data_IF_961181893806
#
_entry.id   IF_961181893806
#
_cell.length_a   1.000
_cell.length_b   1.000
_cell.length_c   1.000
_cell.angle_alpha   90.00
_cell.angle_beta   90.00
_cell.angle_gamma   90.00
#
_symmetry.space_group_name_H-M   'P 1'
#
loop_
_entity.id
_entity.type
_entity.pdbx_description
1 polymer ?
#
# COMPACT_ATOMS: atom_id res chain seq x y z
N UNK A 1 -3.86 5.18 65.19
CA UNK A 1 -2.98 4.88 64.09
C UNK A 1 -3.36 3.65 62.36
N UNK A 2 -4.79 4.11 62.12
CA UNK A 2 -4.84 3.13 61.24
C UNK A 2 -5.79 3.73 59.41
N UNK A 3 -5.27 5.27 59.11
CA UNK A 3 -5.97 5.26 57.86
C UNK A 3 -4.78 6.11 57.39
N UNK A 4 -3.53 5.85 57.06
CA UNK A 4 -2.51 6.14 56.01
C UNK A 4 -1.78 5.15 55.56
N UNK A 5 -2.36 4.07 55.49
CA UNK A 5 -2.55 2.52 54.35
C UNK A 5 -3.04 2.10 53.24
N UNK A 6 -4.55 3.07 53.60
CA UNK A 6 -5.07 2.88 52.49
C UNK A 6 -4.86 3.42 51.07
N UNK A 7 -4.09 5.04 50.94
CA UNK A 7 -3.81 5.69 50.10
C UNK A 7 -2.67 4.91 49.25
N UNK A 8 -1.63 4.32 49.51
CA UNK A 8 -0.50 3.64 48.64
C UNK A 8 -1.24 2.45 47.78
N UNK A 9 -2.47 1.77 48.06
CA UNK A 9 -2.77 0.70 47.31
C UNK A 9 -3.15 1.18 46.05
N UNK A 10 -3.64 2.32 45.88
CA UNK A 10 -4.89 2.72 45.01
C UNK A 10 -4.08 3.63 43.55
N UNK A 11 -2.73 3.70 43.90
CA UNK A 11 -1.57 4.50 42.97
C UNK A 11 -0.98 3.41 41.98
N UNK A 12 -1.07 1.76 42.04
CA UNK A 12 -0.77 0.64 41.44
C UNK A 12 -1.44 0.65 40.26
N UNK A 13 -2.67 0.79 40.39
CA UNK A 13 -3.29 0.51 39.55
C UNK A 13 -3.52 1.20 38.24
N UNK A 14 -2.65 2.34 37.86
CA UNK A 14 -2.75 2.84 36.69
C UNK A 14 -2.60 2.36 35.48
N UNK A 15 -3.51 2.11 34.50
CA UNK A 15 -3.77 1.09 33.52
C UNK A 15 -2.82 2.12 32.99
N UNK A 16 -1.67 1.15 32.11
CA UNK A 16 -0.43 1.22 31.39
C UNK A 16 -1.67 1.84 30.04
N UNK A 17 -1.32 2.82 29.29
CA UNK A 17 -1.88 3.11 27.95
C UNK A 17 -0.85 2.48 27.35
N UNK A 18 -1.63 1.51 26.40
CA UNK A 18 -0.91 1.27 25.06
C UNK A 18 -0.66 1.72 24.37
N UNK A 19 0.95 2.73 23.87
CA UNK A 19 1.31 3.72 23.52
C UNK A 19 1.51 2.90 22.22
N UNK A 20 0.68 3.87 21.09
CA UNK A 20 0.68 3.26 19.65
C UNK A 20 2.00 3.68 19.07
N UNK A 21 2.30 2.37 18.47
CA UNK A 21 3.90 3.17 17.28
C UNK A 21 3.12 3.25 16.02
N UNK A 22 4.52 4.80 15.22
CA UNK A 22 4.28 5.03 14.27
C UNK A 22 4.85 3.61 13.24
N UNK A 23 3.94 3.55 12.40
CA UNK A 23 4.02 2.56 11.50
C UNK A 23 3.71 3.02 9.71
N UNK A 24 4.34 2.56 8.74
CA UNK A 24 4.24 2.79 7.31
C UNK A 24 3.21 1.84 6.50
N UNK A 25 2.29 1.80 5.65
CA UNK A 25 2.21 1.09 4.62
C UNK A 25 2.71 0.58 3.27
N UNK A 26 3.22 -0.25 3.05
CA UNK A 26 3.88 -0.77 2.17
C UNK A 26 3.46 -0.71 0.85
N UNK A 27 1.96 -0.94 0.84
CA UNK A 27 1.36 -1.11 -0.57
C UNK A 27 0.04 -1.15 -0.18
N UNK A 28 -0.56 -0.42 -0.83
CA UNK A 28 -2.42 0.07 -0.65
C UNK A 28 -2.96 -1.10 -0.30
N UNK A 29 -3.81 -1.10 0.69
CA UNK A 29 -4.48 -1.98 1.68
C UNK A 29 -6.04 -1.18 2.17
N UNK A 30 -6.53 -2.36 2.67
CA UNK A 30 -7.94 -1.98 3.48
C UNK A 30 -7.69 -2.45 4.92
N UNK A 31 -8.47 -0.91 5.35
CA UNK A 31 -8.57 -0.55 6.78
C UNK A 31 -9.90 -1.55 7.12
N UNK A 32 -10.08 -2.62 7.99
CA UNK A 32 -10.73 -3.26 8.15
C UNK A 32 -11.83 -3.44 9.36
N UNK A 33 -13.32 -3.38 9.94
CA UNK A 33 -13.47 -4.05 10.50
C UNK A 33 -13.06 -4.58 11.60
N UNK A 34 -12.20 -5.21 11.31
CA UNK A 34 -12.24 -6.71 11.92
C UNK A 34 -10.69 -6.94 11.50
N UNK A 35 -10.14 -8.45 12.35
CA UNK A 35 -9.20 -9.05 11.73
C UNK A 35 -9.08 -10.26 10.97
N UNK A 36 -9.67 -9.79 9.78
CA UNK A 36 -9.66 -10.81 9.18
C UNK A 36 -10.64 -10.25 7.31
N UNK A 37 -9.93 -10.57 6.46
CA UNK A 37 -10.28 -9.89 5.03
C UNK A 37 -11.62 -10.18 4.75
N UNK A 38 -12.77 -11.20 5.08
CA UNK A 38 -14.12 -10.92 5.33
C UNK A 38 -14.84 -10.02 6.23
N UNK A 39 -14.15 -9.00 6.91
CA UNK A 39 -14.96 -7.89 7.48
C UNK A 39 -15.01 -6.95 6.55
N UNK A 40 -15.82 -6.19 7.27
CA UNK A 40 -16.05 -5.10 5.97
C UNK A 40 -15.10 -3.74 5.90
N UNK A 41 -14.95 -3.02 4.73
CA UNK A 41 -13.80 -1.96 4.71
C UNK A 41 -14.67 -0.92 5.26
N UNK A 42 -13.98 0.04 6.23
CA UNK A 42 -13.68 0.97 7.03
C UNK A 42 -13.10 2.50 6.09
N UNK A 43 -12.18 2.07 5.22
CA UNK A 43 -11.41 2.56 4.67
C UNK A 43 -10.29 2.01 3.92
N UNK A 44 -10.07 2.84 2.71
CA UNK A 44 -8.38 2.27 1.85
C UNK A 44 -7.16 3.12 2.69
N UNK A 45 -6.26 2.31 2.63
CA UNK A 45 -5.15 3.23 3.10
C UNK A 45 -4.13 2.99 2.14
N UNK A 46 -3.49 4.30 1.58
CA UNK A 46 -2.69 3.94 0.11
C UNK A 46 -1.14 3.77 0.51
N UNK A 47 -0.68 3.29 -0.13
CA UNK A 47 1.07 3.28 -0.13
C UNK A 47 1.69 4.15 0.22
N UNK A 48 2.48 3.89 1.21
CA UNK A 48 3.27 5.66 1.88
C UNK A 48 2.76 5.82 2.97
N UNK A 49 1.30 5.55 3.48
CA UNK A 49 0.42 6.57 4.28
C UNK A 49 0.72 5.84 5.81
N UNK A 50 1.14 7.29 6.57
CA UNK A 50 1.91 6.64 8.04
C UNK A 50 0.23 6.30 8.79
N UNK A 51 0.88 5.45 9.57
CA UNK A 51 -1.00 4.67 10.09
C UNK A 51 0.19 4.80 11.94
N UNK A 52 -0.56 4.66 13.00
CA UNK A 52 0.00 4.51 14.11
C UNK A 52 -0.69 3.23 14.78
N UNK A 53 0.08 1.79 15.25
CA UNK A 53 0.10 0.59 15.55
C UNK A 53 0.19 0.39 16.62
N UNK A 54 -1.36 0.16 17.19
CA UNK A 54 -1.76 -0.10 18.35
C UNK A 54 -1.11 -1.52 19.10
N UNK A 55 -1.21 -2.54 18.49
CA UNK A 55 -0.72 -3.58 18.80
C UNK A 55 -1.13 -4.79 17.51
N UNK A 56 -0.88 -5.99 17.88
CA UNK A 56 -1.17 -7.15 17.09
C UNK A 56 -1.79 -8.08 17.40
N UNK A 57 -2.69 -8.61 17.29
CA UNK A 57 -3.76 -9.95 17.21
C UNK A 57 -2.23 -11.52 17.35
N UNK A 58 -2.70 -11.99 18.66
CA UNK A 58 -1.65 -13.24 18.99
C UNK A 58 -1.39 -14.11 17.57
N UNK A 59 -0.36 -14.38 16.82
CA UNK A 59 0.50 -14.94 15.43
C UNK A 59 0.63 -13.66 14.49
N UNK A 60 0.16 -12.03 14.70
CA UNK A 60 0.83 -11.04 14.66
C UNK A 60 0.35 -11.24 13.55
N UNK A 61 -0.71 -11.64 12.34
CA UNK A 61 -0.82 -11.67 10.94
C UNK A 61 -2.31 -10.32 10.75
N UNK A 62 -2.68 -9.68 11.82
CA UNK A 62 -3.77 -8.40 11.91
C UNK A 62 -3.31 -7.65 12.95
N UNK A 63 -2.72 -6.33 12.71
CA UNK A 63 -2.73 -5.59 13.60
C UNK A 63 -3.55 -3.85 13.33
N UNK A 64 -4.03 -3.95 14.68
CA UNK A 64 -5.41 -2.62 15.56
C UNK A 64 -4.87 -1.72 15.01
N UNK A 65 -4.53 -0.68 13.59
CA UNK A 65 -4.18 0.69 13.00
C UNK A 65 -5.26 1.70 13.72
N UNK A 66 -4.57 2.58 14.06
CA UNK A 66 -5.28 4.16 13.26
C UNK A 66 -4.67 4.80 12.35
N UNK A 67 -5.67 5.34 11.06
CA UNK A 67 -5.47 5.92 10.25
C UNK A 67 -6.78 6.87 9.89
N UNK A 68 -5.84 7.98 10.05
CA UNK A 68 -6.82 9.55 10.14
C UNK A 68 -7.73 9.84 11.03
N UNK A 69 -9.30 9.74 11.13
CA UNK A 69 -10.01 9.52 12.11
C UNK A 69 -10.27 8.13 12.34
N UNK A 70 -10.18 7.38 11.68
CA UNK A 70 -10.52 5.88 11.58
C UNK A 70 -9.55 4.81 12.60
N UNK A 71 -10.18 3.78 13.03
CA UNK A 71 -9.90 3.09 13.84
C UNK A 71 -9.92 1.52 13.01
N UNK A 72 -9.18 0.69 13.01
CA UNK A 72 -9.62 -0.58 12.31
C UNK A 72 -8.17 -1.43 12.20
N UNK A 73 -8.10 -2.67 11.65
CA UNK A 73 -7.30 -3.62 11.05
C UNK A 73 -6.91 -3.87 9.79
N UNK A 74 -5.27 -4.07 9.89
CA UNK A 74 -4.82 -4.16 8.71
C UNK A 74 -4.38 -5.58 8.92
N UNK A 75 -3.74 -5.81 7.62
CA UNK A 75 -2.54 -7.22 8.15
C UNK A 75 -1.17 -7.01 7.75
N UNK A 76 -0.23 -6.80 8.59
CA UNK A 76 0.73 -7.10 8.96
C UNK A 76 1.90 -6.73 8.32
N UNK A 77 1.74 -8.14 7.05
CA UNK A 77 2.01 -8.42 6.20
C UNK A 77 2.45 -6.78 5.38
N UNK A 78 1.51 -6.03 4.95
CA UNK A 78 1.84 -4.77 4.60
C UNK A 78 2.23 -3.17 5.57
N UNK A 79 2.86 -3.75 6.52
CA UNK A 79 3.29 -2.82 7.63
C UNK A 79 4.63 -2.86 8.10
N UNK A 80 4.94 -2.02 8.00
CA UNK A 80 6.55 -1.09 8.80
C UNK A 80 6.55 -0.79 9.80
N UNK A 81 7.06 -1.39 11.33
CA UNK A 81 6.76 -0.84 12.36
C UNK A 81 8.44 0.52 12.79
N UNK A 82 7.88 1.24 13.54
CA UNK A 82 9.09 2.14 13.98
C UNK A 82 9.82 1.15 15.02
N UNK A 83 11.07 0.63 14.53
CA UNK A 83 11.76 0.23 16.10
C UNK A 83 12.91 1.08 16.37
N UNK A 84 13.56 1.13 16.87
CA UNK A 84 14.88 1.51 17.59
C UNK A 84 14.98 3.17 16.92
N UNK A 85 14.06 3.74 16.45
CA UNK A 85 14.48 5.21 14.99
C UNK A 85 14.68 4.74 13.65
N UNK A 86 14.01 3.57 13.68
CA UNK A 86 13.85 3.12 12.11
C UNK A 86 12.65 2.08 11.54
N UNK A 87 12.34 2.21 10.51
CA UNK A 87 11.17 1.39 10.17
C UNK A 87 11.25 -0.10 9.51
N UNK A 88 10.82 -1.00 10.22
CA UNK A 88 11.30 -2.41 10.01
C UNK A 88 9.88 -3.26 9.58
N UNK A 89 10.14 -4.19 8.40
CA UNK A 89 9.49 -4.70 7.79
C UNK A 89 8.74 -5.71 9.12
N UNK A 90 7.28 -5.52 9.63
CA UNK A 90 6.84 -5.84 10.81
C UNK A 90 6.72 -7.01 11.08
N UNK A 91 6.50 -8.00 9.71
CA UNK A 91 6.58 -9.44 9.93
C UNK A 91 7.68 -10.18 10.03
N UNK A 92 8.66 -9.69 9.78
CA UNK A 92 10.16 -10.38 10.24
C UNK A 92 10.40 -10.33 11.12
N UNK A 93 10.33 -9.03 12.20
CA UNK A 93 10.36 -8.30 13.39
C UNK A 93 9.60 -8.42 14.45
N UNK A 94 8.23 -8.82 14.06
CA UNK A 94 7.53 -9.00 15.26
C UNK A 94 7.37 -9.86 16.61
N UNK A 95 8.52 -10.70 16.62
CA UNK A 95 8.76 -11.18 18.03
C UNK A 95 9.90 -10.60 18.56
N UNK A 96 10.73 -9.75 17.58
CA UNK A 96 11.87 -8.87 18.25
C UNK A 96 11.57 -7.62 18.91
N UNK A 97 10.38 -6.86 18.13
CA UNK A 97 9.75 -5.61 18.37
C UNK A 97 8.93 -5.54 19.64
N UNK A 98 8.57 -6.71 19.90
CA UNK A 98 7.42 -6.86 21.12
C UNK A 98 6.22 -6.21 21.09
N UNK A 99 5.73 -6.15 19.77
CA UNK A 99 4.69 -5.77 19.42
C UNK A 99 3.31 -6.12 20.67
N UNK A 100 2.26 -4.91 21.34
CA UNK A 100 1.80 -5.54 21.89
C UNK A 100 0.82 -5.91 21.67
N UNK A 101 0.54 -7.46 22.10
CA UNK A 101 -0.60 -8.20 21.81
C UNK A 101 -1.79 -7.62 21.66
N UNK A 102 -2.94 -7.56 21.44
CA UNK A 102 -4.36 -6.96 21.96
C UNK A 102 -5.50 -8.09 21.04
N UNK A 103 -6.26 -8.04 21.98
CA UNK A 103 -7.21 -9.02 21.84
C UNK A 103 -8.48 -8.30 20.87
N UNK A 104 -8.95 -9.02 19.99
CA UNK A 104 -10.51 -8.61 19.47
C UNK A 104 -11.32 -9.08 19.76
N UNK A 105 -12.70 -8.08 20.22
CA UNK A 105 -14.18 -8.82 21.30
C UNK A 105 -14.35 -7.87 20.14
N UNK A 106 -15.15 -8.48 19.43
CA UNK A 106 -16.19 -7.72 18.36
C UNK A 106 -17.33 -7.12 19.22
N UNK A 107 -18.03 -6.90 19.91
CA UNK A 107 -19.37 -5.98 20.31
C UNK A 107 -18.30 -5.37 21.03
N UNK A 108 -17.55 -5.17 21.97
CA UNK A 108 -16.68 -3.66 22.81
C UNK A 108 -16.00 -2.92 21.37
N UNK A 109 -15.47 -3.71 20.68
CA UNK A 109 -14.26 -2.77 19.43
C UNK A 109 -15.52 -2.11 18.45
N UNK A 110 -16.28 -2.58 17.97
CA UNK A 110 -17.37 -1.96 17.52
C UNK A 110 -18.51 -0.94 17.75
N UNK A 111 -18.83 -1.40 19.44
CA UNK A 111 -19.25 -0.24 19.81
C UNK A 111 -18.75 1.42 20.34
N UNK A 112 -17.25 0.83 20.62
CA UNK A 112 -16.35 1.63 20.34
C UNK A 112 -16.50 2.93 19.42
N UNK A 113 -16.22 2.12 18.25
CA UNK A 113 -15.64 3.09 17.19
C UNK A 113 -16.91 2.79 15.87
N UNK A 114 -17.93 2.31 16.09
CA UNK A 114 -18.57 1.79 14.71
C UNK A 114 -20.37 2.04 14.61
N UNK A 115 -20.57 2.24 15.61
CA UNK A 115 -22.08 2.21 16.18
C UNK A 115 -22.40 3.31 15.00
N UNK A 116 -22.31 4.22 14.02
CA UNK A 116 -22.72 4.79 13.01
C UNK A 116 -22.64 3.85 11.71
N UNK A 117 -21.98 2.84 11.61
CA UNK A 117 -21.55 1.96 10.48
C UNK A 117 -22.78 1.45 10.06
N UNK A 118 -23.23 1.17 8.65
CA UNK A 118 -24.61 0.54 8.26
C UNK A 118 -24.51 -1.29 8.49
N UNK A 119 -22.98 -1.53 8.59
CA UNK A 119 -23.28 -3.04 8.93
C UNK A 119 -22.97 -3.51 10.32
N UNK A 120 -23.12 -2.02 11.22
CA UNK A 120 -23.31 -2.34 12.88
C UNK A 120 -24.47 -3.21 13.15
N UNK A 121 -25.28 -2.51 12.43
CA UNK A 121 -26.85 -3.63 12.63
C UNK A 121 -26.73 -4.91 12.81
N UNK A 122 -25.80 -5.59 12.34
CA UNK A 122 -25.43 -7.16 12.05
C UNK A 122 -24.55 -7.73 13.08
N UNK A 123 -24.32 -7.73 14.39
CA UNK A 123 -23.89 -8.25 15.32
C UNK A 123 -23.80 -9.61 15.42
N UNK A 124 -25.17 -10.16 15.42
CA UNK A 124 -25.08 -11.75 15.19
C UNK A 124 -24.31 -12.42 13.74
N UNK A 125 -24.37 -11.92 12.86
CA UNK A 125 -23.70 -12.45 11.79
C UNK A 125 -22.29 -11.88 12.07
N UNK A 126 -21.60 -10.78 12.20
CA UNK A 126 -20.54 -10.51 12.47
C UNK A 126 -19.82 -11.62 13.90
N UNK A 127 -20.43 -11.86 14.86
CA UNK A 127 -20.27 -12.59 16.04
C UNK A 127 -19.97 -13.87 15.56
N UNK A 128 -20.84 -14.48 14.95
CA UNK A 128 -20.71 -16.38 14.16
C UNK A 128 -19.75 -16.11 13.46
N UNK A 129 -19.44 -15.33 12.53
CA UNK A 129 -18.54 -15.24 11.14
C UNK A 129 -16.79 -14.81 11.78
N UNK A 130 -17.11 -14.06 13.04
CA UNK A 130 -15.65 -14.19 13.98
C UNK A 130 -15.13 -15.48 14.56
N UNK A 131 -16.50 -16.10 15.43
CA UNK A 131 -15.70 -17.41 16.03
C UNK A 131 -15.73 -18.61 15.33
N UNK A 132 -16.08 -18.15 14.02
CA UNK A 132 -15.73 -19.69 12.80
C UNK A 132 -14.53 -19.61 12.32
N UNK A 133 -14.03 -18.02 11.60
CA UNK A 133 -12.60 -17.36 11.20
C UNK A 133 -11.36 -17.06 12.06
N UNK A 134 -11.19 -16.88 13.61
CA UNK A 134 -10.63 -16.46 14.19
C UNK A 134 -9.30 -17.42 14.32
N UNK A 135 -9.34 -18.48 14.35
CA UNK A 135 -7.95 -19.22 14.05
C UNK A 135 -7.44 -19.12 12.76
N UNK A 136 -8.01 -18.66 11.61
CA UNK A 136 -7.44 -18.63 10.36
C UNK A 136 -6.69 -16.69 10.79
N UNK A 137 -7.40 -16.04 11.30
CA UNK A 137 -6.73 -14.54 11.59
C UNK A 137 -5.95 -14.47 12.71
N UNK A 138 -5.35 -15.81 13.61
CA UNK A 138 -4.13 -15.81 14.10
C UNK A 138 -3.20 -16.76 13.47
N UNK A 139 -3.27 -17.02 12.02
CA UNK A 139 -2.10 -17.75 11.34
C UNK A 139 -1.87 -16.96 10.27
N UNK A 140 -0.62 -16.70 10.48
CA UNK A 140 -0.14 -15.76 9.58
C UNK A 140 0.27 -16.71 8.12
N UNK A 141 -0.10 -15.89 7.15
CA UNK A 141 0.06 -16.11 5.62
C UNK A 141 0.59 -15.16 4.95
N UNK A 142 1.79 -15.06 5.09
CA UNK A 142 2.98 -14.10 3.82
C UNK A 142 3.02 -14.38 2.91
N UNK A 143 2.16 -13.12 1.79
CA UNK A 143 2.13 -13.28 0.63
C UNK A 143 3.61 -13.02 0.05
N UNK A 144 4.32 -13.72 -0.49
CA UNK A 144 5.57 -13.40 -1.13
C UNK A 144 6.39 -12.22 -1.97
N UNK A 145 5.21 -11.37 -2.78
CA UNK A 145 5.26 -9.86 -3.17
C UNK A 145 5.31 -9.19 -1.93
N UNK A 146 4.26 -9.23 -1.58
CA UNK A 146 4.49 -8.24 -0.63
C UNK A 146 5.54 -8.21 0.90
N UNK A 147 6.05 -9.59 0.79
CA UNK A 147 7.36 -9.55 1.72
C UNK A 147 8.51 -9.25 0.65
N UNK A 148 8.44 -9.41 -0.33
CA UNK A 148 9.61 -8.55 -0.79
C UNK A 148 9.91 -7.05 -1.15
N UNK A 149 8.18 -6.39 -1.13
CA UNK A 149 8.52 -5.03 -1.03
C UNK A 149 8.32 -4.87 0.38
N UNK A 150 8.19 -5.21 1.22
CA UNK A 150 8.46 -4.44 2.57
C UNK A 150 10.13 -5.30 3.29
N UNK A 151 10.72 -6.06 2.97
CA UNK A 151 11.98 -6.49 2.68
C UNK A 151 12.69 -5.47 2.50
N UNK A 152 12.21 -4.61 1.40
CA UNK A 152 13.02 -3.73 0.23
C UNK A 152 13.10 -2.60 0.93
N UNK A 153 11.60 -2.27 1.57
CA UNK A 153 11.64 -0.53 2.21
C UNK A 153 12.66 -0.36 3.16
N UNK A 154 12.97 -1.68 4.67
CA UNK A 154 13.51 -1.75 5.42
C UNK A 154 14.81 -1.70 4.67
N UNK A 155 15.09 -2.65 3.96
CA UNK A 155 16.82 -2.13 3.54
C UNK A 155 17.22 -0.51 3.23
N UNK A 156 16.28 -0.30 2.33
CA UNK A 156 16.27 1.00 1.75
C UNK A 156 16.46 2.51 2.97
N UNK A 157 15.24 2.29 4.25
CA UNK A 157 15.45 3.23 5.44
C UNK A 157 17.30 3.23 6.24
N UNK A 158 17.63 1.74 6.03
CA UNK A 158 18.48 1.36 7.17
C UNK A 158 19.97 1.77 5.71
N UNK A 159 19.87 2.06 4.56
CA UNK A 159 20.89 2.30 3.96
C UNK A 159 20.65 4.51 3.96
N UNK A 160 19.72 4.33 4.13
CA UNK A 160 19.16 6.36 4.27
C UNK A 160 19.79 6.50 5.62
N UNK A 161 19.80 5.36 6.95
CA UNK A 161 20.34 6.26 7.90
C UNK A 161 21.78 5.81 7.76
N UNK A 162 22.38 4.92 7.20
CA UNK A 162 23.52 5.25 7.14
C UNK A 162 24.59 5.80 6.72
N UNK A 163 23.71 6.66 5.38
CA UNK A 163 24.09 7.73 4.87
C UNK A 163 24.10 8.74 5.72
N UNK A 164 22.94 9.50 6.89
CA UNK A 164 22.73 10.01 7.04
C UNK A 164 23.52 9.89 8.42
N UNK A 165 24.27 9.27 9.69
CA UNK A 165 24.94 8.64 9.63
C UNK A 165 26.91 9.02 9.32
N UNK A 166 27.34 8.84 8.51
CA UNK A 166 28.15 9.39 7.80
C UNK A 166 28.38 10.57 7.39
N UNK A 167 27.12 11.25 6.94
CA UNK A 167 27.67 12.69 6.49
C UNK A 167 27.52 13.19 8.11
N UNK A 168 26.80 13.16 9.03
CA UNK A 168 27.08 13.70 10.41
C UNK A 168 28.70 13.31 10.82
N UNK A 169 29.40 12.14 10.46
CA UNK A 169 30.74 11.34 10.75
C UNK A 169 31.33 12.58 9.81
N UNK A 170 31.09 13.17 8.75
CA UNK A 170 32.04 13.95 7.82
C UNK A 170 32.02 15.57 8.57
N UNK A 171 30.88 15.58 9.31
CA UNK A 171 30.48 16.95 9.53
C UNK A 171 31.37 17.34 10.63
N UNK A 172 31.36 16.00 11.32
CA UNK A 172 32.20 16.41 13.18
C UNK A 172 33.56 16.11 12.36
N UNK A 173 34.37 15.53 11.65
CA UNK A 173 35.50 15.63 11.16
C UNK A 173 35.93 16.89 10.28
N UNK A 174 35.07 17.61 9.73
CA UNK A 174 35.19 18.78 9.47
C UNK A 174 35.89 20.00 10.50
N UNK A 175 35.40 19.75 11.55
CA UNK A 175 35.60 20.32 13.01
C UNK A 175 37.29 20.18 12.79
N UNK A 176 38.17 19.64 12.07
CA UNK A 176 39.78 19.26 12.48
C UNK A 176 40.11 18.43 11.44
N UNK A 177 41.22 19.40 10.32
CA UNK A 177 42.12 18.96 9.78
C UNK A 177 41.69 18.64 8.40
N UNK A 178 43.00 19.64 7.66
CA UNK A 178 43.45 19.61 6.50
C UNK A 178 42.87 18.48 5.27
N UNK A 179 43.16 19.60 4.10
CA UNK A 179 42.76 19.32 2.61
C UNK A 179 43.16 18.20 2.14
N UNK A 180 43.93 17.39 2.61
CA UNK A 180 45.28 16.21 2.09
C UNK A 180 44.95 15.09 1.45
N UNK A 181 43.06 14.68 2.68
CA UNK A 181 42.77 13.40 2.28
C UNK A 181 41.43 13.65 0.98
N UNK A 182 40.80 14.57 0.90
CA UNK A 182 39.75 14.85 -0.50
C UNK A 182 40.58 14.15 -1.94
N UNK A 183 41.74 14.76 -1.27
CA UNK A 183 41.70 14.46 -3.36
C UNK A 183 42.06 13.03 -3.87
N UNK A 184 42.40 11.93 -2.81
CA UNK A 184 42.48 11.00 -2.72
C UNK A 184 41.94 10.06 -3.04
N UNK A 185 40.63 10.48 -2.40
CA UNK A 185 39.38 9.87 -2.33
C UNK A 185 38.71 9.99 -3.74
N UNK A 186 38.74 11.56 -4.16
CA UNK A 186 37.88 11.99 -5.84
C UNK A 186 38.85 10.90 -6.43
N UNK A 187 40.28 10.71 -6.66
CA UNK A 187 40.97 9.82 -7.58
C UNK A 187 40.35 8.01 -7.19
N UNK A 188 40.56 8.10 -6.29
CA UNK A 188 39.74 6.20 -6.44
C UNK A 188 38.16 6.27 -7.34
N UNK A 189 37.94 6.97 -6.72
CA UNK A 189 36.09 6.81 -7.27
C UNK A 189 36.01 7.35 -9.03
N UNK A 190 36.91 8.15 -9.25
CA UNK A 190 37.37 8.25 -10.88
C UNK A 190 38.26 7.01 -11.42
N UNK A 191 38.88 5.98 -10.68
CA UNK A 191 39.80 5.12 -11.13
C UNK A 191 38.53 3.59 -11.39
N UNK A 192 37.61 3.85 -10.47
CA UNK A 192 36.51 2.86 -10.41
C UNK A 192 35.61 2.93 -11.49
N UNK A 193 34.90 4.36 -12.01
CA UNK A 193 34.45 4.30 -13.00
C UNK A 193 34.90 4.04 -14.51
N UNK A 194 36.33 4.71 -14.02
CA UNK A 194 37.17 4.16 -15.34
C UNK A 194 37.21 2.43 -15.71
N UNK A 195 37.34 2.17 -14.57
CA UNK A 195 37.15 0.32 -14.60
C UNK A 195 36.11 -0.30 -15.06
N UNK A 196 35.01 0.64 -14.92
CA UNK A 196 33.49 0.41 -15.17
C UNK A 196 33.27 0.29 -16.61
N UNK A 197 33.65 1.48 -16.97
CA UNK A 197 33.63 1.83 -18.37
C UNK A 197 34.24 0.62 -19.20
N UNK A 198 35.57 -0.04 -19.06
CA UNK A 198 36.50 -0.64 -19.80
C UNK A 198 35.45 -2.02 -19.69
N UNK A 199 34.96 -2.80 -18.57
CA UNK A 199 34.28 -3.99 -18.33
C UNK A 199 33.02 -3.93 -19.27
N UNK A 200 32.28 -2.88 -19.23
CA UNK A 200 30.89 -2.66 -20.25
C UNK A 200 31.56 -2.66 -22.01
N UNK A 201 32.65 -1.60 -22.14
CA UNK A 201 33.44 -1.95 -23.21
C UNK A 201 33.64 -3.39 -23.93
N UNK A 202 34.15 -4.11 -22.82
CA UNK A 202 34.74 -5.98 -23.14
C UNK A 202 33.00 -6.48 -23.50
N UNK A 203 32.16 -6.21 -22.73
CA UNK A 203 30.41 -7.04 -22.27
C UNK A 203 29.72 -6.90 -23.77
N UNK A 204 30.06 -5.70 -24.52
CA UNK A 204 29.14 -4.97 -25.45
C UNK A 204 29.81 -5.62 -27.09
N UNK A 205 31.52 -6.04 -26.95
CA UNK A 205 32.16 -6.19 -27.81
C UNK A 205 32.30 -8.08 -28.20
N UNK A 206 31.83 -8.74 -26.94
CA UNK A 206 31.36 -9.74 -26.81
C UNK A 206 30.10 -10.06 -27.09
N UNK A 207 29.24 -9.59 -27.20
CA UNK A 207 27.70 -9.66 -27.48
C UNK A 207 27.87 -9.43 -28.80
N UNK A 208 28.68 -8.41 -29.67
CA UNK A 208 28.14 -8.26 -30.73
C UNK A 208 29.26 -9.45 -31.70
N UNK A 209 30.34 -9.37 -31.17
CA UNK A 209 30.94 -11.02 -31.46
C UNK A 209 30.02 -12.26 -31.55
N UNK A 210 29.36 -12.54 -30.65
CA UNK A 210 28.25 -13.65 -30.44
C UNK A 210 27.55 -13.20 -31.81
N UNK A 211 26.79 -11.90 -31.81
CA UNK A 211 25.86 -11.62 -32.72
C UNK A 211 26.36 -12.51 -34.60
N UNK A 212 27.57 -11.65 -34.77
CA UNK A 212 27.86 -11.64 -35.87
C UNK A 212 28.15 -13.61 -35.99
N UNK A 213 28.54 -14.94 -35.45
CA UNK A 213 28.91 -16.22 -35.52
C UNK A 213 26.86 -16.96 -35.46
N UNK A 214 25.97 -15.87 -34.84
CA UNK A 214 24.55 -16.44 -35.72
C UNK A 214 24.79 -15.85 -36.82
N UNK A 215 24.53 -14.73 -37.32
CA UNK A 215 24.46 -14.33 -38.78
C UNK A 215 24.75 -15.20 -39.39
N UNK A 216 26.13 -15.34 -39.50
CA UNK A 216 27.13 -16.43 -40.18
C UNK A 216 26.60 -17.96 -39.97
N UNK A 217 26.29 -18.54 -38.96
CA UNK A 217 25.55 -19.69 -39.26
C UNK A 217 23.86 -19.32 -39.87
N UNK A 218 23.36 -18.83 -39.67
CA UNK A 218 22.33 -18.39 -40.23
C UNK A 218 22.20 -18.06 -41.81
N UNK A 219 23.22 -17.47 -42.37
CA UNK A 219 23.57 -17.57 -43.74
C UNK A 219 24.07 -18.63 -44.84
N UNK A 220 24.58 -19.38 -43.96
CA UNK A 220 24.61 -20.64 -43.82
C UNK A 220 23.83 -21.68 -44.25
N UNK A 221 22.80 -21.70 -43.28
CA UNK A 221 21.76 -22.55 -43.16
C UNK A 221 20.76 -22.57 -44.37
N UNK A 222 20.67 -21.16 -44.58
CA UNK A 222 19.77 -20.58 -45.91
C UNK A 222 20.11 -21.39 -46.98
N UNK A 223 21.65 -21.48 -47.40
CA UNK A 223 22.39 -22.28 -48.79
C UNK A 223 22.03 -23.44 -48.44
N UNK A 224 20.84 -24.41 -48.13
CA UNK A 224 20.48 -25.78 -48.11
C UNK A 224 20.06 -25.97 -49.20
N UNK A 225 20.09 -26.99 -50.20
CA UNK A 225 20.07 -26.97 -51.53
C UNK A 225 18.15 -27.71 -50.93
N UNK A 226 17.69 -28.16 -50.04
CA UNK A 226 17.05 -29.06 -49.79
C UNK A 226 15.63 -28.04 -49.20
N UNK A 227 15.84 -26.94 -48.70
CA UNK A 227 14.86 -25.92 -48.31
C UNK A 227 14.70 -24.65 -50.18
N UNK A 228 15.58 -25.02 -50.69
CA UNK A 228 15.47 -24.54 -51.99
C UNK A 228 13.83 -25.61 -52.81
N UNK A 229 14.46 -27.18 -52.75
CA UNK A 229 13.47 -27.82 -53.42
C UNK A 229 12.43 -27.99 -52.98
N UNK A 230 12.14 -27.78 -51.48
CA UNK A 230 10.68 -27.72 -50.76
C UNK A 230 9.87 -26.42 -51.32
N UNK A 231 10.70 -25.10 -51.04
CA UNK A 231 9.96 -24.06 -52.00
C UNK A 231 9.58 -24.10 -53.35
N UNK A 232 10.27 -25.07 -54.43
CA UNK A 232 9.80 -24.63 -55.32
C UNK A 232 8.54 -26.28 -55.52
N UNK A 233 8.42 -26.94 -54.86
CA UNK A 233 7.12 -28.08 -54.45
C UNK A 233 6.34 -27.21 -54.43
N UNK A 234 6.07 -26.50 -53.67
CA UNK A 234 5.32 -25.48 -52.98
C UNK A 234 4.46 -24.68 -54.07
N UNK A 235 5.36 -24.16 -54.90
CA UNK A 235 5.37 -23.49 -55.72
C UNK A 235 4.33 -24.40 -57.08
N UNK A 236 4.75 -25.29 -57.30
CA UNK A 236 4.13 -26.11 -58.45
C UNK A 236 2.71 -26.98 -57.81
N UNK A 237 2.88 -27.20 -56.44
CA UNK A 237 1.57 -27.69 -55.74
C UNK A 237 0.33 -26.37 -55.70
N UNK A 238 0.69 -24.91 -55.58
CA UNK A 238 -0.41 -23.92 -55.48
C UNK A 238 -0.83 -23.49 -56.97
N UNK A 239 0.28 -23.93 -57.88
CA UNK A 239 -0.53 -24.13 -59.40
C UNK A 239 -1.43 -24.74 -59.81
N UNK A 240 -1.24 -25.84 -59.27
CA UNK A 240 -2.04 -26.83 -59.83
C UNK A 240 -3.04 -26.85 -59.14
N UNK A 241 -3.61 -26.38 -58.19
CA UNK A 241 -4.78 -26.12 -57.47
C UNK A 241 -5.57 -25.28 -57.87
N UNK A 242 -4.78 -23.80 -58.89
CA UNK A 242 -5.44 -23.06 -59.86
C UNK A 242 -6.29 -23.64 -60.61
N UNK A 243 -5.75 -24.85 -61.37
CA UNK A 243 -6.29 -25.17 -62.43
C UNK A 243 -7.60 -26.49 -62.28
N UNK A 244 -8.10 -26.18 -61.13
CA UNK A 244 -9.51 -27.44 -60.56
C UNK A 244 -10.03 -26.85 -60.59
N UNK A 245 -10.55 -25.50 -60.24
CA UNK A 245 -11.98 -25.09 -60.28
C UNK A 245 -12.80 -23.90 -61.21
N UNK A 246 -12.91 -24.84 -61.83
CA UNK A 246 -14.42 -24.36 -62.75
C UNK A 246 -15.35 -25.73 -62.52
N UNK A 247 -16.99 -24.49 -62.73
CA UNK A 247 -18.14 -25.52 -62.77
C UNK A 247 -18.89 -24.97 -63.51
N UNK A 248 -19.51 -25.35 -64.82
CA UNK A 248 -20.40 -25.13 -65.66
C UNK A 248 -21.84 -24.80 -64.87
N UNK A 249 -22.72 -24.89 -66.14
CA UNK A 249 -24.12 -24.47 -65.84
C UNK A 249 -25.40 -25.40 -65.86
N UNK A 250 -26.99 -25.27 -65.18
CA UNK A 250 -28.32 -25.31 -65.70
C UNK A 250 -28.80 -26.56 -64.45
N UNK A 251 -29.91 -26.66 -64.22
CA UNK A 251 -31.03 -26.06 -64.28
C UNK A 251 -32.18 -26.99 -63.66
N UNK A 252 -33.32 -26.64 -62.57
CA UNK A 252 -34.73 -27.02 -62.94
C UNK A 252 -35.76 -26.21 -62.13
N UNK A 253 -36.80 -25.46 -62.45
CA UNK A 253 -38.14 -25.26 -61.94
C UNK A 253 -38.43 -25.15 -60.44
N UNK A 254 -39.25 -24.45 -60.36
CA UNK A 254 -40.75 -24.70 -59.27
C UNK A 254 -41.79 -24.77 -58.71
N UNK A 255 -42.54 -24.63 -58.18
CA UNK A 255 -43.67 -23.41 -57.60
C UNK A 255 -43.81 -22.87 -56.50
N UNK A 256 -43.95 -21.90 -56.14
CA UNK A 256 -44.51 -20.73 -55.24
C UNK A 256 -45.23 -21.04 -54.20
N UNK A 257 -44.98 -19.72 -52.55
CA UNK A 257 -46.16 -19.25 -52.47
C UNK A 257 -45.87 -18.30 -51.26
N UNK A 258 -45.97 -17.32 -51.61
CA UNK A 258 -46.08 -16.07 -49.91
C UNK A 258 -45.62 -15.12 -49.94
N UNK A 259 -44.94 -14.11 -50.12
CA UNK A 259 -45.76 -12.48 -49.52
C UNK A 259 -44.44 -12.25 -48.39
N UNK A 260 -43.62 -10.98 -48.88
CA UNK A 260 -43.14 -9.89 -48.02
C UNK A 260 -43.58 -9.40 -46.83
N UNK A 261 -42.67 -7.95 -45.95
CA UNK A 261 -42.43 -6.74 -46.87
C UNK A 261 -40.82 -6.73 -45.77
N UNK A 262 -39.95 -5.85 -46.60
CA UNK A 262 -40.02 -4.55 -47.14
C UNK A 262 -38.26 -4.26 -46.46
N UNK A 263 -37.58 -3.49 -47.46
CA UNK A 263 -36.63 -2.59 -47.80
C UNK A 263 -36.25 -1.21 -46.35
N UNK A 264 -35.43 -0.92 -45.41
CA UNK A 264 -34.38 -0.16 -45.79
C UNK A 264 -34.28 1.17 -46.24
N UNK A 265 -33.40 2.19 -45.33
CA UNK A 265 -32.12 2.64 -46.48
C UNK A 265 -30.77 3.39 -45.23
N UNK A 266 -29.91 3.23 -45.93
CA UNK A 266 -28.49 4.02 -45.08
C UNK A 266 -27.79 4.75 -45.52
N UNK A 267 -26.96 4.62 -44.59
CA UNK A 267 -25.83 6.11 -44.72
C UNK A 267 -25.85 7.46 -45.06
N UNK A 268 -24.81 8.26 -44.03
CA UNK A 268 -23.64 8.60 -44.86
C UNK A 268 -22.30 9.32 -43.99
N UNK A 269 -21.18 8.66 -44.14
CA UNK A 269 -19.67 8.64 -43.55
C UNK A 269 -19.47 10.34 -43.56
N UNK A 270 -18.45 10.76 -42.42
CA UNK A 270 -17.67 11.99 -43.04
C UNK A 270 -16.26 11.28 -42.13
N UNK A 271 -14.93 11.84 -42.53
CA UNK A 271 -13.89 11.42 -42.44
C UNK A 271 -12.97 12.01 -40.96
N UNK A 272 -12.45 11.41 -40.92
CA UNK A 272 -11.06 11.71 -39.56
C UNK A 272 -10.74 13.33 -39.32
N UNK A 273 -10.36 14.07 -38.58
CA UNK A 273 -8.82 14.30 -38.50
C UNK A 273 -7.86 13.49 -37.48
N UNK A 274 -6.52 13.19 -37.24
CA UNK A 274 -5.70 13.00 -36.41
C UNK A 274 -5.25 14.18 -35.69
N UNK A 275 -4.94 14.60 -34.22
CA UNK A 275 -4.46 15.30 -33.32
C UNK A 275 -3.55 14.77 -32.25
N UNK A 276 -1.91 14.90 -32.49
CA UNK A 276 -1.50 14.72 -30.61
C UNK A 276 -1.76 15.53 -30.20
N UNK A 277 -0.99 15.49 -29.28
CA UNK A 277 -0.65 16.59 -27.90
C UNK A 277 -1.22 16.07 -27.00
N UNK A 278 -1.14 16.12 -25.13
CA UNK A 278 0.05 16.01 -24.48
C UNK A 278 0.06 15.87 -23.04
N UNK A 279 1.02 16.15 -22.11
CA UNK A 279 0.66 15.98 -20.99
C UNK A 279 -0.04 16.78 -20.36
N UNK A 280 -0.54 17.32 -19.25
CA UNK A 280 -0.95 17.96 -18.00
C UNK A 280 0.44 17.73 -17.30
N UNK A 281 1.63 18.21 -16.82
CA UNK A 281 1.76 19.33 -16.37
C UNK A 281 1.40 19.72 -14.61
N UNK A 282 2.35 19.36 -13.96
CA UNK A 282 2.71 19.86 -12.63
C UNK A 282 2.02 21.42 -12.39
N UNK A 283 0.53 21.29 -11.28
CA UNK A 283 0.39 22.30 -10.51
C UNK A 283 0.97 22.52 -9.35
N UNK A 284 2.27 23.25 -9.57
CA UNK A 284 2.04 24.13 -8.12
C UNK A 284 1.04 24.93 -8.06
N UNK A 285 -0.17 24.54 -7.07
CA UNK A 285 -0.95 25.49 -6.57
C UNK A 285 -0.49 26.03 -5.01
N UNK A 286 -0.10 27.21 -4.91
CA UNK A 286 0.15 27.53 -3.78
C UNK A 286 -0.61 27.56 -2.55
N UNK A 287 -0.86 26.94 -1.74
CA UNK A 287 -1.20 27.00 -0.09
C UNK A 287 -1.36 28.53 0.33
N UNK A 288 -3.06 28.65 0.14
CA UNK A 288 -2.74 29.99 1.50
C UNK A 288 -2.79 29.63 2.51
N UNK A 289 -1.62 30.64 3.02
CA UNK A 289 -1.28 30.77 5.16
C UNK A 289 -2.59 30.62 6.08
N UNK A 290 -2.33 29.53 6.50
CA UNK A 290 -3.07 29.78 8.20
C UNK A 290 -3.16 31.05 8.73
N UNK A 291 -4.51 31.48 8.75
CA UNK A 291 -4.63 32.61 10.09
C UNK A 291 -4.27 31.95 11.35
N UNK A 292 -3.38 32.79 11.81
CA UNK A 292 -2.96 32.48 13.28
C UNK A 292 -4.60 33.32 14.10
N UNK A 293 -5.08 32.34 14.56
CA UNK A 293 -6.14 32.31 15.54
C UNK A 293 -5.52 32.35 16.97
N UNK A 294 -5.11 34.14 17.47
CA UNK A 294 -4.58 34.44 18.60
C UNK A 294 -5.68 33.56 19.38
N UNK A 295 -4.87 33.58 20.63
CA UNK A 295 -6.14 33.19 22.19
C UNK A 295 -6.32 34.23 22.34
N UNK A 296 -7.72 34.42 22.84
CA UNK A 296 -8.73 35.39 23.75
C UNK A 296 -8.24 35.35 25.08
N UNK A 297 -7.38 36.02 25.55
CA UNK A 297 -7.41 36.35 27.36
C UNK A 297 -8.25 37.06 27.72
N UNK A 298 -8.51 37.04 28.72
CA UNK A 298 -9.71 37.78 29.69
C UNK A 298 -9.78 39.36 29.76
N UNK A 299 -11.17 39.52 29.61
CA UNK A 299 -11.23 41.13 30.16
C UNK A 299 -11.72 40.70 31.79
N UNK A 300 -11.19 42.10 32.91
CA UNK A 300 -11.51 41.90 34.13
C UNK A 300 -12.61 43.06 34.10
N UNK A 301 -13.81 42.68 35.24
CA UNK A 301 -14.58 44.37 35.85
C UNK A 301 -16.02 43.49 34.97
N UNK A 302 -16.77 43.44 36.01
CA UNK A 302 -17.07 44.06 37.32
C UNK A 302 -18.63 44.00 38.15
N UNK A 303 -18.89 43.97 38.75
CA UNK A 303 -20.28 43.89 39.57
C UNK A 303 -21.38 42.51 39.53
N UNK A 304 -21.14 42.03 40.60
CA UNK A 304 -21.98 42.37 41.98
C UNK A 304 -22.99 42.11 42.06
N UNK A 305 -23.11 41.17 42.89
CA UNK A 305 -24.80 40.22 43.42
C UNK A 305 -24.44 39.24 44.03
N UNK A 306 -24.73 38.82 45.57
CA UNK A 306 -24.76 37.66 46.12
C UNK A 306 -25.95 37.15 46.01
N UNK A 307 -26.26 35.76 45.80
CA UNK A 307 -27.16 34.67 46.11
C UNK A 307 -27.82 34.68 47.23
N UNK A 308 -28.83 34.83 47.05
CA UNK A 308 -29.98 34.41 48.59
C UNK A 308 -30.08 33.04 48.65
N UNK A 309 -29.67 32.77 50.12
CA UNK A 309 -29.91 31.64 51.06
C UNK A 309 -31.36 31.30 50.74
N UNK A 310 -31.70 30.15 50.74
CA UNK A 310 -33.10 29.45 51.24
C UNK A 310 -32.63 27.69 51.37
N UNK A 311 -32.24 27.51 52.88
CA UNK A 311 -33.19 27.49 53.67
C UNK A 311 -34.33 25.96 53.29
N UNK A 312 -33.34 24.70 54.36
CA UNK A 312 -33.81 23.80 54.48
C UNK A 312 -34.71 23.69 55.77
N UNK A 313 -35.88 22.61 55.77
CA UNK A 313 -36.85 22.48 56.76
C UNK A 313 -36.18 21.93 58.12
N UNK A 314 -36.45 22.77 59.27
CA UNK A 314 -36.94 21.82 60.64
C UNK A 314 -37.99 22.40 61.12
N UNK A 315 -38.46 21.22 61.46
CA UNK A 315 -39.30 21.31 62.85
C UNK A 315 -40.09 20.21 62.44
N UNK A 316 -40.44 19.36 64.00
CA UNK A 316 -41.94 18.88 64.68
C UNK A 316 -41.92 17.39 64.78
N UNK A 317 -41.37 17.27 66.26
CA UNK A 317 -41.20 16.09 67.23
C UNK A 317 -41.27 16.75 68.53
N UNK A 318 -42.23 16.11 69.29
CA UNK A 318 -42.49 16.18 70.32
C UNK A 318 -41.92 15.51 71.40
N UNK A 319 -40.79 15.50 72.36
CA UNK A 319 -40.88 14.62 73.81
C UNK A 319 -41.75 13.07 74.10
N UNK A 320 -41.33 12.48 75.02
CA UNK A 320 -41.31 11.16 75.72
C UNK A 320 -42.29 11.51 76.73
N UNK A 321 -42.69 10.47 76.77
CA UNK A 321 -43.11 9.52 78.35
C UNK A 321 -43.74 8.31 77.98
#
# INVERSE_FOLDING_TARGET
MRLRTALVAALLLAPTAALAAPGIVTVSTGLRAGPGAGFPLVDRVPEGARVNIHGCLRGNAWCDVSFSDDRGWVSSQYLEYLYRNHYVYLPDYADEVDVPVVPFVLSSYWSSYYEGRPWYRRHAHWNNYWSSHERFATRMTIDPHAARIGRAATRDAAIALGRDAHARGDAHAKGNVTVSGRDAATARHDAAIAKRDVAVGVDRNRTERSQRFVNERTAVQGRNPRDAQAHMMHEQAASRAAVHAQPMARAHEAPRVSAAPVARPAMPHMAQPNVSHGAPMNAHAQMPAPRAAAPAMPHPGGGGGAPHINAAPHGGGPQKH
#
